data_IF_745010401473
#
_entry.id   IF_745010401473
#
_cell.length_a   1.000
_cell.length_b   1.000
_cell.length_c   1.000
_cell.angle_alpha   90.00
_cell.angle_beta   90.00
_cell.angle_gamma   90.00
#
_symmetry.space_group_name_H-M   'P 1'
#
loop_
_entity.id
_entity.type
_entity.pdbx_description
1 polymer ?
#
# COMPACT_ATOMS: atom_id res chain seq x y z
N UNK A 1 41.07 43.22 51.62
CA UNK A 1 41.01 41.89 51.61
C UNK A 1 39.91 41.79 50.14
N UNK A 2 40.19 41.36 49.60
CA UNK A 2 40.15 40.50 48.42
C UNK A 2 38.49 39.96 47.86
N UNK A 3 37.76 40.06 46.81
CA UNK A 3 38.45 39.65 45.73
C UNK A 3 37.01 39.84 44.77
N UNK A 4 37.75 39.72 43.42
CA UNK A 4 36.51 39.83 41.92
C UNK A 4 35.66 38.60 41.95
N UNK A 5 34.72 38.92 41.51
CA UNK A 5 34.10 37.94 40.48
C UNK A 5 32.98 38.69 39.03
N UNK A 6 33.61 38.15 38.36
CA UNK A 6 33.31 38.87 37.26
C UNK A 6 31.94 37.40 36.33
N UNK A 7 31.10 37.16 35.88
CA UNK A 7 30.56 35.95 34.71
C UNK A 7 29.18 37.00 34.80
N UNK A 8 28.90 36.76 33.27
CA UNK A 8 28.92 36.09 32.21
C UNK A 8 28.72 34.99 31.44
N UNK A 9 27.69 35.36 29.92
CA UNK A 9 27.43 34.49 29.49
C UNK A 9 25.53 33.74 30.08
N UNK A 10 24.43 34.49 29.12
CA UNK A 10 24.48 33.74 27.94
C UNK A 10 23.73 32.75 27.83
N UNK A 11 22.37 32.65 27.51
CA UNK A 11 21.40 31.59 26.45
C UNK A 11 21.02 30.57 27.60
N UNK A 12 19.48 30.57 27.11
CA UNK A 12 18.80 29.88 25.80
C UNK A 12 17.54 30.03 26.12
N UNK A 13 16.51 30.69 24.98
CA UNK A 13 15.44 30.29 25.07
C UNK A 13 14.97 28.52 24.88
N UNK A 14 14.32 28.37 26.06
CA UNK A 14 13.71 26.61 26.11
C UNK A 14 12.73 26.82 25.18
N UNK A 15 13.30 26.67 23.69
CA UNK A 15 12.38 25.92 22.95
C UNK A 15 11.54 24.58 23.20
N UNK A 16 10.47 24.23 23.79
CA UNK A 16 9.33 23.26 24.15
C UNK A 16 9.74 22.37 23.13
N UNK A 17 10.66 21.78 22.36
CA UNK A 17 9.81 20.62 21.41
C UNK A 17 9.21 19.64 22.16
N UNK A 18 8.12 19.92 21.80
CA UNK A 18 7.43 18.48 22.05
C UNK A 18 7.84 17.12 21.28
N UNK A 19 8.39 16.27 21.92
CA UNK A 19 8.71 14.68 21.30
C UNK A 19 7.52 13.99 21.16
N UNK A 20 6.87 13.77 19.69
CA UNK A 20 5.53 13.16 19.42
C UNK A 20 6.29 11.72 19.89
N UNK A 21 6.43 11.28 20.98
CA UNK A 21 5.89 9.83 21.01
C UNK A 21 5.28 9.09 20.73
N UNK A 22 4.61 9.41 19.25
CA UNK A 22 3.66 8.02 18.54
C UNK A 22 5.31 7.05 17.94
N UNK A 23 5.51 6.79 19.00
CA UNK A 23 6.42 5.19 18.75
C UNK A 23 6.01 4.91 17.72
N UNK A 24 6.21 4.32 16.80
CA UNK A 24 6.14 3.57 15.44
C UNK A 24 6.17 2.13 15.96
N UNK A 25 4.93 2.02 16.03
CA UNK A 25 4.40 0.61 16.30
C UNK A 25 4.25 -0.82 15.75
N UNK A 26 5.56 -1.19 15.22
CA UNK A 26 5.71 -2.26 14.44
C UNK A 26 4.94 -3.39 14.87
N UNK A 27 3.30 -3.12 14.13
CA UNK A 27 2.79 -4.60 14.21
C UNK A 27 2.49 -5.38 13.22
N UNK A 28 3.99 -5.89 12.67
CA UNK A 28 4.16 -7.09 11.51
C UNK A 28 4.75 -8.03 12.52
N UNK A 29 3.71 -8.89 13.06
CA UNK A 29 3.97 -10.21 14.22
C UNK A 29 3.94 -11.30 12.24
N UNK A 30 5.99 -11.22 12.07
CA UNK A 30 6.50 -12.19 11.53
C UNK A 30 5.98 -13.70 11.48
N UNK A 31 4.61 -13.92 12.05
CA UNK A 31 4.27 -15.63 12.14
C UNK A 31 3.15 -16.51 12.19
N UNK A 32 2.76 -16.17 10.33
CA UNK A 32 1.94 -17.19 10.18
C UNK A 32 2.21 -17.18 8.61
N UNK A 33 2.46 -18.06 8.05
CA UNK A 33 2.75 -19.97 8.31
C UNK A 33 3.95 -20.64 7.04
N UNK A 34 5.06 -20.86 7.87
CA UNK A 34 5.34 -22.12 7.04
C UNK A 34 4.47 -22.96 6.66
N UNK A 35 3.47 -23.23 5.41
CA UNK A 35 2.75 -24.10 4.99
C UNK A 35 2.56 -23.64 3.55
N UNK A 36 2.72 -24.06 2.86
CA UNK A 36 2.78 -23.52 1.43
C UNK A 36 1.36 -24.10 0.76
N UNK A 37 -0.06 -23.44 1.24
CA UNK A 37 -1.43 -23.60 1.42
C UNK A 37 -1.78 -22.49 1.71
N UNK A 38 -2.00 -21.53 0.65
CA UNK A 38 -3.30 -20.86 0.19
C UNK A 38 -4.00 -19.98 1.07
N UNK A 39 -3.05 -19.00 1.61
CA UNK A 39 -3.31 -17.92 2.83
C UNK A 39 -4.36 -17.13 1.79
N UNK A 40 -5.50 -17.39 2.53
CA UNK A 40 -7.19 -17.02 2.52
C UNK A 40 -6.91 -14.97 3.26
N UNK A 41 -6.62 -14.27 2.53
CA UNK A 41 -6.36 -12.48 3.42
C UNK A 41 -8.22 -11.93 3.48
N UNK A 42 -7.85 -11.15 4.53
CA UNK A 42 -9.55 -9.95 4.75
C UNK A 42 -9.06 -9.05 3.65
N UNK A 43 -10.61 -8.28 3.79
CA UNK A 43 -10.22 -7.28 2.63
C UNK A 43 -9.25 -6.38 2.82
N UNK A 44 -9.17 -5.74 4.74
CA UNK A 44 -8.28 -5.44 5.52
C UNK A 44 -7.04 -5.62 5.49
N UNK A 45 -6.87 -6.99 5.50
CA UNK A 45 -5.23 -7.10 4.80
C UNK A 45 -4.27 -7.13 4.03
N UNK A 46 -5.61 -7.30 2.96
CA UNK A 46 -5.14 -6.71 1.24
C UNK A 46 -5.03 -5.55 1.40
N UNK A 47 -5.77 -4.97 1.97
CA UNK A 47 -5.46 -3.07 1.83
C UNK A 47 -4.05 -2.78 2.40
N UNK A 48 -3.74 -3.64 3.46
CA UNK A 48 -2.41 -3.14 4.40
C UNK A 48 -0.90 -3.69 3.53
N UNK A 49 -1.27 -4.95 2.84
CA UNK A 49 -0.02 -5.31 2.13
C UNK A 49 0.00 -4.54 1.29
N UNK A 50 -0.81 -4.12 0.10
CA UNK A 50 -0.71 -3.17 -0.93
C UNK A 50 -0.92 -2.19 -0.63
N UNK A 51 -1.24 -1.23 0.12
CA UNK A 51 -1.11 0.06 0.84
C UNK A 51 -2.35 0.21 -0.10
N UNK A 52 -3.01 -0.38 -0.72
CA UNK A 52 -4.46 0.59 -1.36
C UNK A 52 -5.21 1.09 -0.19
N UNK A 53 -6.58 1.59 -0.23
CA UNK A 53 -7.96 1.88 0.50
C UNK A 53 -8.63 0.84 0.48
N UNK A 54 -9.01 0.05 1.01
CA UNK A 54 -10.13 -0.93 1.62
C UNK A 54 -11.63 -0.35 0.31
N UNK A 55 -11.84 0.99 0.30
CA UNK A 55 -12.77 1.16 -0.77
C UNK A 55 -12.65 0.68 -2.59
N UNK A 56 -11.04 0.64 -2.79
CA UNK A 56 -10.75 0.64 -3.84
C UNK A 56 -10.95 -0.70 -3.93
N UNK A 57 -10.87 -1.88 -3.01
CA UNK A 57 -10.68 -3.40 -3.20
C UNK A 57 -12.38 -3.62 -3.17
N UNK A 58 -13.02 -2.87 -2.24
CA UNK A 58 -14.56 -2.75 -2.30
C UNK A 58 -15.30 -3.03 -4.01
N UNK A 59 -14.58 -1.75 -4.32
CA UNK A 59 -15.00 -1.25 -5.51
C UNK A 59 -14.55 -2.35 -7.14
N UNK A 60 -13.34 -2.53 -6.37
CA UNK A 60 -13.16 -3.89 -7.80
C UNK A 60 -13.85 -4.98 -7.53
N UNK A 61 -14.15 -5.60 -6.72
CA UNK A 61 -14.92 -6.95 -6.02
C UNK A 61 -16.37 -6.48 -6.93
N UNK A 62 -17.58 -5.50 -6.64
CA UNK A 62 -18.44 -4.53 -7.24
C UNK A 62 -18.34 -4.33 -9.09
N UNK A 63 -17.40 -4.19 -9.28
CA UNK A 63 -16.78 -3.23 -10.60
C UNK A 63 -16.40 -4.65 -11.94
N UNK A 64 -15.42 -5.17 -11.01
CA UNK A 64 -14.56 -5.97 -11.84
C UNK A 64 -14.97 -7.47 -11.60
N UNK A 65 -15.76 -8.34 -12.14
CA UNK A 65 -15.65 -9.94 -12.61
C UNK A 65 -14.64 -10.38 -12.22
N UNK A 66 -14.01 -10.03 -12.96
CA UNK A 66 -12.36 -11.01 -13.02
C UNK A 66 -11.56 -10.69 -11.41
N UNK A 67 -12.38 -10.12 -10.47
CA UNK A 67 -11.30 -9.58 -9.46
C UNK A 67 -11.61 -11.01 -8.56
N UNK A 68 -10.46 -11.66 -8.24
CA UNK A 68 -10.33 -12.56 -6.88
C UNK A 68 -11.08 -12.76 -5.67
N UNK A 69 -12.25 -13.17 -5.20
CA UNK A 69 -13.04 -12.98 -4.22
C UNK A 69 -13.72 -14.47 -3.64
N UNK A 70 -14.04 -14.70 -2.64
CA UNK A 70 -14.95 -15.74 -1.99
C UNK A 70 -15.80 -14.73 -1.00
N UNK A 71 -16.67 -14.84 -1.12
CA UNK A 71 -17.91 -14.10 -0.52
C UNK A 71 -18.19 -15.23 0.69
N UNK A 72 -18.05 -15.08 2.27
CA UNK A 72 -18.14 -16.30 2.91
C UNK A 72 -19.58 -15.82 3.86
N UNK A 73 -20.55 -15.56 3.16
CA UNK A 73 -21.93 -15.35 4.00
C UNK A 73 -22.39 -13.88 3.82
N UNK A 74 -23.74 -13.80 5.14
CA UNK A 74 -24.40 -13.25 4.84
C UNK A 74 -24.44 -11.51 4.98
N UNK A 75 -22.81 -11.35 5.67
CA UNK A 75 -22.61 -10.14 5.79
C UNK A 75 -21.69 -9.13 5.26
N UNK A 76 -21.43 -9.19 3.91
CA UNK A 76 -20.50 -8.75 2.66
C UNK A 76 -18.69 -9.02 3.03
N UNK A 77 -18.98 -10.31 3.92
CA UNK A 77 -17.61 -10.54 3.77
C UNK A 77 -16.89 -10.83 3.18
N UNK A 78 -15.98 -10.13 2.40
CA UNK A 78 -15.23 -11.40 1.58
C UNK A 78 -13.81 -11.72 1.86
N UNK A 79 -13.01 -12.76 1.88
CA UNK A 79 -12.13 -13.00 1.53
C UNK A 79 -11.29 -13.16 0.62
N UNK A 80 -10.06 -13.45 0.27
CA UNK A 80 -9.30 -12.84 -1.06
C UNK A 80 -8.33 -14.10 -1.01
N UNK A 81 -8.29 -14.69 -1.59
CA UNK A 81 -6.99 -16.00 -2.09
C UNK A 81 -5.70 -15.30 -2.96
N UNK A 82 -4.61 -15.37 -2.27
CA UNK A 82 -3.54 -14.58 -2.29
C UNK A 82 -2.68 -14.92 -3.44
N UNK A 83 -2.94 -16.22 -3.86
CA UNK A 83 -2.43 -16.63 -5.11
C UNK A 83 -3.13 -16.23 -5.87
N UNK A 84 -4.16 -16.05 -6.21
CA UNK A 84 -5.25 -15.70 -7.22
C UNK A 84 -4.93 -14.46 -7.30
N UNK A 85 -4.73 -13.45 -6.12
CA UNK A 85 -4.82 -12.06 -6.12
C UNK A 85 -3.26 -11.59 -7.01
N UNK A 86 -2.58 -12.73 -6.52
CA UNK A 86 -1.03 -12.06 -7.30
C UNK A 86 -1.12 -12.44 -9.04
N UNK A 87 -1.85 -13.46 -9.50
CA UNK A 87 -2.21 -13.89 -11.14
C UNK A 87 -2.88 -12.67 -11.22
N UNK A 88 -3.62 -12.49 -10.65
CA UNK A 88 -4.92 -11.35 -11.48
C UNK A 88 -3.83 -10.09 -11.40
N UNK A 89 -3.10 -9.61 -10.39
CA UNK A 89 -2.61 -8.47 -10.47
C UNK A 89 -1.21 -8.33 -11.91
N UNK A 90 -0.97 -9.67 -11.80
CA UNK A 90 0.49 -10.08 -13.01
C UNK A 90 -0.52 -9.57 -14.27
N UNK A 91 -1.85 -10.37 -14.67
CA UNK A 91 -2.39 -10.43 -16.00
C UNK A 91 -2.96 -9.00 -16.29
N UNK A 92 -3.68 -8.12 -14.91
CA UNK A 92 -4.16 -6.99 -15.44
C UNK A 92 -2.47 -5.72 -16.13
N UNK A 93 -1.55 -6.10 -15.47
CA UNK A 93 -0.50 -5.58 -15.78
C UNK A 93 0.12 -5.67 -16.79
N UNK A 94 0.33 -6.99 -17.23
CA UNK A 94 0.22 -7.57 -18.44
C UNK A 94 -0.66 -6.95 -19.98
N UNK A 95 -1.58 -6.89 -19.25
CA UNK A 95 -3.17 -6.08 -20.42
C UNK A 95 -3.15 -4.73 -20.71
N UNK A 96 -2.03 -4.10 -19.62
CA UNK A 96 -1.85 -2.21 -19.91
C UNK A 96 -1.07 -2.52 -20.70
N UNK A 97 0.16 -2.70 -20.17
CA UNK A 97 1.20 -2.71 -20.84
C UNK A 97 0.92 -3.43 -22.46
N UNK A 98 0.41 -3.73 -22.74
CA UNK A 98 0.03 -4.35 -24.04
C UNK A 98 -0.65 -3.25 -24.85
N UNK A 99 -1.57 -2.60 -24.11
CA UNK A 99 -2.54 -1.12 -24.37
C UNK A 99 -1.92 -0.11 -24.86
N UNK A 100 -1.38 0.08 -23.65
CA UNK A 100 -0.17 1.50 -23.98
C UNK A 100 0.98 1.33 -25.17
N UNK A 101 1.83 0.42 -25.01
CA UNK A 101 2.75 0.46 -25.80
C UNK A 101 1.98 -0.24 -27.44
N UNK A 102 1.10 0.33 -27.58
CA UNK A 102 0.58 0.08 -29.38
C UNK A 102 1.29 1.21 -30.53
N UNK A 103 2.41 1.01 -30.63
CA UNK A 103 3.01 1.46 -31.64
C UNK A 103 2.57 1.83 -32.26
N UNK A 104 1.93 2.98 -33.38
CA UNK A 104 1.50 3.43 -34.65
C UNK A 104 2.33 2.11 -35.56
N UNK A 105 1.85 1.52 -36.38
CA UNK A 105 2.65 0.72 -37.47
C UNK A 105 2.53 2.03 -38.44
N UNK A 106 4.06 1.89 -39.52
CA UNK A 106 4.37 2.40 -40.55
C UNK A 106 2.93 3.26 -41.37
N UNK A 107 2.03 2.17 -41.69
CA UNK A 107 1.28 1.73 -42.83
C UNK A 107 0.48 3.41 -42.18
N UNK A 108 0.20 3.54 -40.97
CA UNK A 108 -1.15 4.35 -40.36
C UNK A 108 0.06 5.96 -40.03
N UNK A 109 1.11 5.84 -40.72
CA UNK A 109 1.97 7.33 -40.92
C UNK A 109 2.12 7.79 -42.10
N UNK A 110 1.25 6.96 -43.14
CA UNK A 110 1.45 7.22 -44.52
C UNK A 110 0.05 7.92 -45.23
N UNK A 111 -1.10 8.16 -44.49
CA UNK A 111 -2.05 8.23 -44.51
C UNK A 111 -3.13 9.56 -44.37
N UNK A 112 -2.21 10.38 -44.62
CA UNK A 112 -2.81 12.24 -44.72
C UNK A 112 -2.79 12.80 -46.46
N UNK A 113 -3.80 12.70 -46.35
CA UNK A 113 -4.28 13.66 -48.19
C UNK A 113 -5.39 14.39 -48.04
#
# INVERSE_FOLDING_TARGET
MNNLNENSVAASNDGHLTTNQNLCRPQISELFSLDEGRELLTVKDVATIYKICQRTIYDLIKTDSSFPYINVGLKKKYMIDKEKLEAWIEKRTRRERQNHFKLAKPQDLIGGK
#
